data_IF_443184929229
#
_entry.id   IF_443184929229
#
_cell.length_a   1.000
_cell.length_b   1.000
_cell.length_c   1.000
_cell.angle_alpha   90.00
_cell.angle_beta   90.00
_cell.angle_gamma   90.00
#
_symmetry.space_group_name_H-M   'P 1'
#
loop_
_entity.id
_entity.type
_entity.pdbx_description
1 polymer ?
#
# COMPACT_ATOMS: atom_id res chain seq x y z
N UNK A 1 -3.76 -9.85 -27.78
CA UNK A 1 -2.51 -9.56 -26.94
C UNK A 1 -2.64 -10.00 -26.20
N UNK A 2 -2.73 -11.31 -25.29
CA UNK A 2 -3.07 -11.63 -23.86
C UNK A 2 -2.43 -10.73 -22.97
N UNK A 3 -3.04 -9.62 -22.40
CA UNK A 3 -1.76 -8.75 -21.42
C UNK A 3 -2.17 -9.13 -19.93
N UNK A 4 -1.37 -10.56 -20.12
CA UNK A 4 -0.94 -11.05 -18.79
C UNK A 4 0.25 -9.79 -17.91
N UNK A 5 -1.09 -9.25 -16.94
CA UNK A 5 -0.38 -8.24 -15.90
C UNK A 5 -0.03 -9.18 -14.84
N UNK A 6 1.24 -8.99 -14.29
CA UNK A 6 1.97 -10.23 -13.12
C UNK A 6 1.11 -9.61 -11.82
N UNK A 7 0.31 -10.75 -10.78
CA UNK A 7 -0.73 -10.69 -10.36
C UNK A 7 0.08 -10.08 -8.88
N UNK A 8 0.06 -9.17 -8.49
CA UNK A 8 0.70 -8.42 -6.83
C UNK A 8 -0.08 -8.37 -5.90
N UNK A 9 -0.06 -8.40 -5.04
CA UNK A 9 -0.77 -8.43 -3.49
C UNK A 9 -0.29 -7.18 -2.88
N UNK A 10 0.19 -6.36 -3.04
CA UNK A 10 0.93 -4.94 -2.89
C UNK A 10 0.38 -4.17 -2.84
N UNK A 11 0.27 -3.61 -4.36
CA UNK A 11 -0.54 -2.56 -4.71
C UNK A 11 -1.12 -2.21 -5.64
N UNK A 12 -2.09 -1.88 -6.01
CA UNK A 12 -3.34 -1.65 -6.86
C UNK A 12 -3.23 -0.27 -7.53
N UNK A 13 -3.31 0.03 -8.52
CA UNK A 13 -3.51 1.08 -9.08
C UNK A 13 -4.64 1.32 -10.04
N UNK A 14 -5.42 2.46 -9.97
CA UNK A 14 -6.21 2.81 -10.64
C UNK A 14 -6.14 4.50 -10.81
N UNK A 15 -6.78 5.39 -12.04
CA UNK A 15 -7.41 6.72 -11.99
C UNK A 15 -7.98 6.80 -10.33
N UNK A 16 -7.10 7.67 -9.69
CA UNK A 16 -8.09 8.48 -8.77
C UNK A 16 -7.85 7.66 -7.64
N UNK A 17 -7.46 6.40 -7.70
CA UNK A 17 -6.79 4.77 -6.18
C UNK A 17 -5.86 4.80 -6.72
N UNK A 18 -5.09 4.51 -5.78
CA UNK A 18 -4.07 4.15 -5.59
C UNK A 18 -4.35 3.17 -4.23
N UNK A 19 -4.09 2.12 -3.96
CA UNK A 19 -3.94 0.79 -2.79
C UNK A 19 -2.75 0.69 -2.18
N UNK A 20 -2.46 0.54 -1.31
CA UNK A 20 -1.51 -0.11 -1.06
C UNK A 20 -1.70 -0.97 0.56
N UNK A 21 -1.52 -2.56 0.30
CA UNK A 21 -2.02 -3.67 0.86
C UNK A 21 -3.76 -3.54 1.48
N UNK A 22 -4.30 -2.87 0.36
CA UNK A 22 -5.80 -2.64 0.54
C UNK A 22 -6.17 -1.01 1.08
N UNK A 23 -5.11 -0.74 1.69
CA UNK A 23 -5.45 0.77 2.08
C UNK A 23 -5.08 1.86 0.89
N UNK A 24 -6.27 3.07 1.17
CA UNK A 24 -5.92 4.12 0.50
C UNK A 24 -5.04 5.00 0.62
N UNK A 25 -4.39 4.89 -0.57
CA UNK A 25 -2.73 5.94 -0.33
C UNK A 25 -3.02 7.56 0.44
N UNK A 26 -4.01 7.97 -0.03
CA UNK A 26 -4.56 9.35 0.21
C UNK A 26 -5.21 9.36 1.96
N UNK A 27 -5.43 7.83 2.23
CA UNK A 27 -6.22 8.12 3.41
C UNK A 27 -4.60 7.65 4.46
N UNK A 28 -3.59 7.19 4.07
CA UNK A 28 -2.50 7.56 4.80
C UNK A 28 -1.82 8.32 5.19
N UNK A 29 -1.74 9.39 4.00
CA UNK A 29 -1.37 10.86 3.98
C UNK A 29 -1.32 11.43 5.17
N UNK A 30 -0.04 12.05 5.26
CA UNK A 30 -0.05 12.78 6.69
C UNK A 30 -1.02 11.93 8.40
N UNK A 31 -0.47 10.80 8.29
CA UNK A 31 -1.10 9.70 9.13
C UNK A 31 -0.49 8.88 9.72
N UNK A 32 0.28 8.30 8.26
CA UNK A 32 1.36 7.57 8.93
C UNK A 32 3.09 8.00 8.26
N UNK A 33 4.02 7.30 9.04
CA UNK A 33 5.33 8.29 8.88
C UNK A 33 5.92 7.39 7.24
N UNK A 34 6.93 7.47 6.67
CA UNK A 34 7.57 6.84 5.31
C UNK A 34 8.06 5.29 5.93
N UNK A 35 8.61 5.42 7.23
CA UNK A 35 9.06 4.09 7.56
C UNK A 35 8.14 3.19 7.84
N UNK A 36 6.28 3.73 8.32
CA UNK A 36 5.80 2.66 8.37
C UNK A 36 4.83 2.01 7.32
N UNK A 37 4.78 3.47 6.10
CA UNK A 37 4.63 3.18 5.00
C UNK A 37 5.29 1.36 4.07
N UNK A 38 6.26 1.95 4.42
CA UNK A 38 7.59 0.93 3.58
C UNK A 38 7.14 -0.42 4.46
N UNK A 39 7.04 -0.52 6.05
CA UNK A 39 6.99 -1.84 6.89
C UNK A 39 5.06 -2.30 6.20
N UNK A 40 4.62 -1.40 6.09
CA UNK A 40 2.98 -1.73 5.43
C UNK A 40 3.74 -2.44 4.13
N UNK A 41 4.04 -2.08 2.91
CA UNK A 41 4.35 -2.31 2.13
C UNK A 41 5.32 -3.66 1.59
N UNK A 42 6.00 -4.34 2.96
CA UNK A 42 6.80 -5.58 2.92
C UNK A 42 6.13 -6.54 3.63
N UNK A 43 5.12 -6.09 5.01
CA UNK A 43 4.78 -6.86 6.21
C UNK A 43 3.23 -6.85 6.16
N UNK A 44 2.46 -6.58 5.17
CA UNK A 44 1.20 -6.54 4.91
C UNK A 44 0.23 -5.67 5.99
N UNK A 45 1.07 -5.43 6.82
CA UNK A 45 0.11 -5.08 8.09
C UNK A 45 0.91 -3.58 8.67
N UNK A 46 0.19 -3.14 9.22
CA UNK A 46 0.81 -1.33 10.20
C UNK A 46 1.35 -1.97 11.28
N UNK A 47 2.90 -1.67 11.61
CA UNK A 47 3.20 -1.37 12.65
C UNK A 47 2.76 -0.93 14.23
N UNK A 48 2.35 -1.76 15.31
CA UNK A 48 2.05 -1.13 16.18
C UNK A 48 2.58 0.12 16.72
N UNK A 49 1.52 1.23 17.25
CA UNK A 49 2.07 2.78 17.72
C UNK A 49 3.65 3.06 18.28
N UNK A 50 3.92 1.43 19.19
CA UNK A 50 5.10 1.68 19.76
C UNK A 50 6.20 1.27 19.21
N UNK A 51 7.18 1.52 18.74
CA UNK A 51 8.04 1.11 17.77
C UNK A 51 8.93 2.05 17.48
#
# INVERSE_FOLDING_TARGET
>A
MSHSTWKSAIAKVKPNEVRLRGYRVDELMGRISFGQAVYLALKGELPSENV
#
